data_IF_279744894053
#
_entry.id   IF_279744894053
#
_cell.length_a   1.000
_cell.length_b   1.000
_cell.length_c   1.000
_cell.angle_alpha   90.00
_cell.angle_beta   90.00
_cell.angle_gamma   90.00
#
_symmetry.space_group_name_H-M   'P 1'
#
loop_
_entity.id
_entity.type
_entity.pdbx_description
1 polymer ?
#
# COMPACT_ATOMS: atom_id res chain seq x y z
N UNK A 1 2.61 14.68 -9.08
CA UNK A 1 2.15 14.71 -7.65
C UNK A 1 2.51 13.25 -7.18
N UNK A 2 3.27 13.67 -5.93
CA UNK A 2 3.29 11.98 -5.06
C UNK A 2 2.26 12.02 -4.62
N UNK A 3 1.37 10.66 -4.76
CA UNK A 3 0.29 10.02 -4.02
C UNK A 3 0.09 9.25 -3.16
N UNK A 4 0.17 9.11 -2.20
CA UNK A 4 0.23 7.66 -0.86
C UNK A 4 -1.11 7.25 -0.75
N UNK A 5 -0.70 5.52 -0.62
CA UNK A 5 -1.72 4.95 0.06
C UNK A 5 -2.55 5.71 1.57
N UNK A 6 -1.64 6.32 1.96
CA UNK A 6 -2.13 6.95 3.51
C UNK A 6 -3.10 8.20 2.79
N UNK A 7 -2.70 8.83 2.04
CA UNK A 7 -3.78 10.25 1.72
C UNK A 7 -4.92 9.59 1.00
N UNK A 8 -5.31 8.56 0.36
CA UNK A 8 -6.74 8.25 -0.27
C UNK A 8 -7.17 7.51 0.97
N UNK A 9 -6.61 6.46 1.56
CA UNK A 9 -7.49 6.38 2.94
C UNK A 9 -8.18 7.25 3.69
N UNK A 10 -7.25 8.10 4.22
CA UNK A 10 -7.62 9.46 5.07
C UNK A 10 -8.40 10.16 4.53
N UNK A 11 -8.66 10.01 3.24
CA UNK A 11 -10.11 11.17 2.46
C UNK A 11 -11.27 10.01 2.47
N UNK A 12 -11.18 8.82 2.03
CA UNK A 12 -12.13 7.75 2.05
C UNK A 12 -12.59 7.64 3.64
N UNK A 13 -11.91 7.51 4.91
CA UNK A 13 -12.16 7.62 6.15
C UNK A 13 -13.22 8.88 6.33
N UNK A 14 -13.19 10.10 6.05
CA UNK A 14 -14.11 11.48 5.98
C UNK A 14 -15.44 10.84 5.23
N UNK A 15 -15.80 10.05 4.89
CA UNK A 15 -17.20 9.31 3.69
C UNK A 15 -18.10 8.88 5.00
N UNK A 16 -17.11 7.50 5.77
CA UNK A 16 -18.38 7.03 6.13
C UNK A 16 -18.88 7.12 6.97
N UNK A 17 -20.44 6.49 6.84
CA UNK A 17 -21.83 6.62 6.76
C UNK A 17 -22.46 7.46 6.35
N UNK A 18 -21.87 7.77 4.72
CA UNK A 18 -22.69 8.76 3.71
C UNK A 18 -23.47 7.33 3.62
N UNK A 19 -25.09 8.00 3.36
CA UNK A 19 -25.82 7.22 2.18
C UNK A 19 -26.08 7.63 1.37
N UNK A 20 -26.22 6.82 0.20
CA UNK A 20 -26.73 6.82 -1.22
C UNK A 20 -28.50 7.56 -0.60
N UNK A 21 -28.55 8.07 -2.51
CA UNK A 21 -30.19 8.97 -1.97
C UNK A 21 -30.91 8.46 -2.90
N UNK A 22 -32.34 8.83 -2.38
CA UNK A 22 -33.52 7.67 -3.30
C UNK A 22 -33.63 8.60 -4.74
N UNK A 23 -33.00 10.03 -4.84
CA UNK A 23 -33.25 10.95 -6.31
C UNK A 23 -32.07 11.78 -6.09
N UNK A 24 -31.80 12.55 -7.10
CA UNK A 24 -30.63 13.66 -7.29
C UNK A 24 -31.23 14.66 -5.88
N UNK A 25 -31.27 14.48 -5.45
CA UNK A 25 -31.65 15.61 -4.09
C UNK A 25 -30.91 14.78 -3.08
N UNK A 26 -30.43 16.50 -2.28
CA UNK A 26 -29.42 16.10 -1.36
C UNK A 26 -28.35 15.37 -1.00
N UNK A 27 -27.64 15.83 -2.41
CA UNK A 27 -26.19 14.57 -2.64
C UNK A 27 -25.31 14.78 -1.69
N UNK A 28 -24.71 15.48 -1.12
CA UNK A 28 -23.86 16.27 -0.33
C UNK A 28 -24.39 16.00 1.44
N UNK A 29 -25.37 15.83 1.57
CA UNK A 29 -25.64 15.51 2.84
C UNK A 29 -25.46 13.92 3.42
N UNK A 30 -25.09 13.86 4.37
CA UNK A 30 -24.93 12.18 4.65
C UNK A 30 -26.18 11.62 4.94
N UNK A 31 -27.27 12.34 5.79
CA UNK A 31 -28.64 11.63 6.03
C UNK A 31 -29.59 11.95 4.84
N UNK A 32 -29.96 13.18 4.77
CA UNK A 32 -31.09 13.63 3.63
C UNK A 32 -31.14 12.79 2.63
N UNK A 33 -32.54 12.68 2.39
CA UNK A 33 -32.65 11.65 1.26
C UNK A 33 -32.09 10.44 1.13
N UNK A 34 -31.90 9.75 2.11
CA UNK A 34 -31.04 8.20 2.19
C UNK A 34 -32.03 7.87 1.35
N UNK A 35 -31.97 6.80 0.57
CA UNK A 35 -32.53 5.90 0.06
C UNK A 35 -32.32 4.76 -0.93
N UNK A 36 -32.75 3.69 -1.74
CA UNK A 36 -32.11 2.93 -2.39
C UNK A 36 -31.81 3.07 -3.91
N UNK A 37 -31.69 4.41 -4.22
CA UNK A 37 -31.60 4.82 -5.25
C UNK A 37 -30.57 5.08 -6.41
N UNK A 38 -29.39 5.04 -5.50
CA UNK A 38 -27.75 4.84 -5.87
C UNK A 38 -27.67 6.13 -6.59
N UNK A 39 -27.97 7.35 -5.90
CA UNK A 39 -27.56 8.68 -6.32
C UNK A 39 -26.82 9.11 -5.17
N UNK A 40 -25.29 9.36 -5.82
CA UNK A 40 -24.67 9.70 -5.15
C UNK A 40 -23.75 11.32 -5.39
N UNK A 41 -23.16 11.84 -4.47
CA UNK A 41 -21.96 13.36 -4.83
C UNK A 41 -21.17 12.95 -5.38
N UNK A 42 -20.66 11.43 -5.48
CA UNK A 42 -19.21 11.10 -6.13
C UNK A 42 -19.40 10.20 -7.58
N UNK A 43 -20.79 10.00 -7.46
CA UNK A 43 -21.24 9.73 -9.72
C UNK A 43 -21.53 11.15 -10.26
N UNK A 44 -21.81 12.39 -8.95
CA UNK A 44 -22.29 13.72 -9.40
C UNK A 44 -20.71 14.66 -10.00
N UNK A 45 -20.13 14.66 -8.82
CA UNK A 45 -18.36 15.30 -9.12
C UNK A 45 -17.92 14.37 -10.15
N UNK A 46 -17.96 13.40 -10.69
CA UNK A 46 -16.84 12.42 -11.36
C UNK A 46 -17.70 12.64 -12.90
N UNK A 47 -19.07 12.66 -13.08
CA UNK A 47 -20.06 13.16 -14.47
C UNK A 47 -20.10 14.88 -14.49
N UNK A 48 -19.84 15.49 -13.56
CA UNK A 48 -19.16 17.11 -13.95
C UNK A 48 -17.68 17.05 -14.50
N UNK A 49 -16.91 16.15 -13.73
CA UNK A 49 -15.47 16.36 -14.04
C UNK A 49 -15.48 15.49 -15.49
N UNK A 50 -15.90 14.74 -15.91
CA UNK A 50 -15.85 14.32 -17.34
C UNK A 50 -15.08 13.10 -17.05
N UNK A 51 -15.41 12.59 -15.96
CA UNK A 51 -14.43 11.26 -15.79
C UNK A 51 -15.19 10.10 -16.01
N UNK A 52 -16.24 9.96 -16.54
CA UNK A 52 -16.69 9.04 -17.43
C UNK A 52 -17.13 9.32 -18.34
N UNK A 53 -17.17 8.62 -19.26
CA UNK A 53 -18.44 9.13 -21.06
C UNK A 53 -19.65 9.43 -20.66
N UNK A 54 -20.61 8.85 -19.75
CA UNK A 54 -21.70 9.32 -19.26
C UNK A 54 -21.89 9.48 -17.53
N UNK A 55 -23.04 10.29 -17.83
CA UNK A 55 -23.47 10.08 -15.97
C UNK A 55 -23.87 8.20 -15.38
N UNK A 56 -23.26 7.99 -14.26
CA UNK A 56 -23.28 7.55 -13.35
C UNK A 56 -24.67 6.97 -12.28
N UNK A 57 -25.26 8.41 -11.77
CA UNK A 57 -26.62 8.41 -11.39
C UNK A 57 -27.18 7.09 -11.85
N UNK A 58 -27.86 6.89 -10.58
CA UNK A 58 -28.93 5.52 -10.63
C UNK A 58 -28.17 4.19 -10.27
N UNK A 59 -26.67 3.84 -10.70
CA UNK A 59 -25.84 2.51 -10.87
C UNK A 59 -25.30 2.28 -9.66
N UNK A 60 -24.99 1.37 -9.44
CA UNK A 60 -23.73 1.15 -8.57
C UNK A 60 -22.83 1.95 -8.40
N UNK A 61 -22.18 2.06 -7.19
CA UNK A 61 -21.50 2.55 -7.11
C UNK A 61 -20.18 2.60 -6.84
N UNK A 62 -19.80 1.52 -6.34
CA UNK A 62 -18.59 0.86 -5.43
C UNK A 62 -17.23 1.61 -5.83
N UNK A 63 -17.42 0.89 -7.33
CA UNK A 63 -16.24 1.74 -8.38
C UNK A 63 -16.05 3.42 -8.29
N UNK A 64 -17.34 4.08 -8.66
CA UNK A 64 -17.40 5.22 -8.72
C UNK A 64 -16.74 6.22 -7.00
N UNK A 65 -17.23 5.44 -5.93
CA UNK A 65 -16.47 5.89 -4.89
C UNK A 65 -14.89 6.10 -4.84
N UNK A 66 -14.38 4.86 -5.42
CA UNK A 66 -12.74 4.39 -5.44
C UNK A 66 -12.21 5.51 -6.36
N UNK A 67 -13.13 5.42 -7.68
CA UNK A 67 -12.43 6.88 -8.36
C UNK A 67 -12.52 8.02 -8.13
N UNK A 68 -13.65 8.59 -7.35
CA UNK A 68 -13.62 9.64 -7.10
C UNK A 68 -12.16 9.95 -5.87
N UNK A 69 -12.08 9.62 -4.80
CA UNK A 69 -11.31 9.40 -3.80
C UNK A 69 -9.55 9.72 -4.13
N UNK A 70 -9.41 8.86 -5.78
CA UNK A 70 -8.03 9.06 -6.36
C UNK A 70 -8.60 10.73 -7.10
N UNK A 71 -9.68 10.63 -7.90
CA UNK A 71 -9.85 12.09 -8.90
C UNK A 71 -9.90 12.93 -7.69
N UNK A 72 -10.39 12.90 -6.38
CA UNK A 72 -10.16 14.62 -5.44
C UNK A 72 -9.06 14.84 -5.49
N UNK A 73 -8.34 13.85 -5.39
CA UNK A 73 -6.23 14.51 -5.24
C UNK A 73 -6.00 14.88 -6.35
N UNK A 74 -5.94 14.09 -6.75
CA UNK A 74 -5.21 13.87 -8.74
C UNK A 74 -5.57 14.64 -9.76
N UNK A 75 -6.65 14.70 -9.51
CA UNK A 75 -7.45 14.98 -11.34
C UNK A 75 -7.38 13.89 -11.65
N UNK A 76 -8.84 13.89 -13.36
CA UNK A 76 -8.83 13.16 -14.04
C UNK A 76 -7.91 11.95 -14.49
N UNK A 77 -6.68 12.54 -15.32
CA UNK A 77 -5.89 12.25 -16.21
C UNK A 77 -4.92 11.23 -15.22
N UNK A 78 -4.69 12.06 -13.90
CA UNK A 78 -3.72 11.08 -13.20
C UNK A 78 -4.22 10.15 -12.06
N UNK A 79 -5.73 10.35 -12.29
CA UNK A 79 -6.16 9.40 -11.24
C UNK A 79 -6.12 8.48 -12.07
N UNK A 80 -6.98 8.52 -13.36
CA UNK A 80 -6.71 6.93 -14.34
C UNK A 80 -5.36 6.36 -14.57
N UNK A 81 -4.48 7.05 -14.73
CA UNK A 81 -2.80 6.29 -14.71
C UNK A 81 -2.72 5.79 -13.49
N UNK A 82 -2.87 6.46 -12.24
CA UNK A 82 -2.37 5.36 -10.71
C UNK A 82 -3.46 4.15 -10.85
N UNK A 83 -4.90 4.25 -11.08
CA UNK A 83 -5.58 3.54 -11.05
C UNK A 83 -5.93 2.17 -12.33
N UNK A 84 -5.03 1.85 -13.41
CA UNK A 84 -4.60 1.23 -14.21
C UNK A 84 -5.63 1.53 -14.88
N UNK A 85 -6.65 2.67 -15.16
CA UNK A 85 -7.46 2.50 -15.87
C UNK A 85 -7.12 2.68 -17.72
N UNK A 86 -7.05 2.11 -18.42
CA UNK A 86 -6.19 1.84 -19.63
C UNK A 86 -7.45 1.67 -20.49
N UNK A 87 -8.94 2.02 -20.53
CA UNK A 87 -9.68 1.57 -21.40
C UNK A 87 -10.67 2.44 -21.21
N UNK A 88 -11.92 2.44 -22.12
CA UNK A 88 -13.06 3.26 -22.16
C UNK A 88 -13.99 3.11 -21.92
N UNK A 89 -13.73 1.58 -21.15
CA UNK A 89 -15.05 1.47 -20.04
C UNK A 89 -14.92 2.28 -18.72
N UNK A 90 -16.65 2.23 -18.68
CA UNK A 90 -16.36 2.82 -16.99
C UNK A 90 -16.56 2.19 -15.61
N UNK A 91 -17.61 2.44 -14.91
CA UNK A 91 -17.32 2.51 -13.94
C UNK A 91 -17.69 0.39 -13.59
N UNK A 92 -17.05 -0.34 -13.83
CA UNK A 92 -17.02 -1.82 -14.15
C UNK A 92 -15.93 -2.43 -13.27
N UNK A 93 -16.18 -3.56 -12.35
CA UNK A 93 -15.08 -4.37 -11.10
C UNK A 93 -14.46 -5.32 -12.36
N UNK A 94 -15.23 -5.26 -13.22
CA UNK A 94 -14.66 -6.95 -13.73
C UNK A 94 -13.45 -5.96 -14.95
N UNK A 95 -14.03 -4.85 -15.45
CA UNK A 95 -13.07 -4.29 -15.99
C UNK A 95 -11.67 -3.92 -15.73
N UNK A 96 -12.33 -3.10 -14.19
CA UNK A 96 -10.62 -2.61 -13.74
C UNK A 96 -9.97 -3.67 -13.33
N UNK A 97 -10.39 -4.86 -12.66
CA UNK A 97 -9.30 -6.10 -12.34
C UNK A 97 -8.71 -6.58 -13.76
N UNK A 98 -9.12 -6.48 -14.95
CA UNK A 98 -8.40 -7.16 -16.07
C UNK A 98 -7.31 -5.87 -16.39
N UNK A 99 -8.21 -4.43 -15.94
CA UNK A 99 -6.90 -3.64 -16.57
C UNK A 99 -5.36 -3.37 -15.33
N UNK A 100 -5.59 -4.03 -14.39
CA UNK A 100 -4.47 -3.89 -13.10
C UNK A 100 -3.75 -5.25 -13.62
N UNK A 101 -4.57 -6.66 -14.20
CA UNK A 101 -3.88 -8.13 -14.43
C UNK A 101 -2.92 -7.47 -15.84
N UNK A 102 -3.32 -6.67 -16.72
CA UNK A 102 -2.61 -6.24 -17.84
C UNK A 102 -1.70 -5.78 -17.64
N UNK A 103 -1.35 -5.10 -16.67
CA UNK A 103 -0.21 -4.34 -16.36
C UNK A 103 0.66 -5.46 -15.13
N UNK A 104 0.30 -6.29 -14.71
CA UNK A 104 1.13 -6.87 -13.96
C UNK A 104 1.01 -6.74 -12.57
N UNK A 105 -0.26 -5.98 -12.28
CA UNK A 105 -0.80 -5.11 -10.87
C UNK A 105 -1.98 -5.90 -9.93
N UNK A 106 -2.03 -7.28 -10.30
CA UNK A 106 -3.44 -8.09 -9.93
C UNK A 106 -2.84 -8.89 -9.10
N UNK A 107 -2.86 -8.91 -7.72
CA UNK A 107 -2.34 -10.03 -6.57
C UNK A 107 -3.14 -10.43 -5.89
N UNK A 108 -2.83 -11.87 -5.42
CA UNK A 108 -3.50 -12.95 -4.60
C UNK A 108 -3.65 -12.24 -2.93
N UNK A 109 -2.49 -10.85 -2.60
CA UNK A 109 -2.34 -10.79 -1.33
C UNK A 109 -2.51 -9.41 -1.47
N UNK A 110 -3.29 -8.89 -0.10
CA UNK A 110 -3.46 -7.39 0.07
C UNK A 110 -2.29 -7.08 0.53
N UNK A 111 -2.25 -5.43 0.11
CA UNK A 111 -1.44 -4.86 0.78
C UNK A 111 -2.17 -3.18 1.19
N UNK A 112 -2.09 -2.36 2.22
CA UNK A 112 -2.53 -1.55 2.40
C UNK A 112 -2.84 -0.33 1.03
N UNK A 113 -3.82 0.43 1.09
CA UNK A 113 -4.25 1.19 -0.14
C UNK A 113 -4.33 0.19 -1.65
N UNK A 114 -4.35 -0.91 -1.24
CA UNK A 114 -4.83 -1.58 -2.76
C UNK A 114 -6.13 -1.86 -2.73
N UNK A 115 -6.45 -1.75 -4.18
CA UNK A 115 -7.81 -1.84 -4.11
C UNK A 115 -8.45 -3.12 -4.31
N UNK A 116 -9.79 -3.74 -3.55
CA UNK A 116 -9.88 -5.27 -2.84
C UNK A 116 -11.25 -5.30 -4.37
N UNK A 117 -11.09 -6.66 -4.96
CA UNK A 117 -12.49 -6.79 -5.50
C UNK A 117 -12.74 -8.38 -5.13
N UNK A 118 -14.00 -8.31 -4.83
CA UNK A 118 -15.01 -9.46 -4.50
C UNK A 118 -15.39 -10.10 -5.87
N UNK A 119 -15.56 -11.21 -5.89
CA UNK A 119 -15.97 -12.40 -6.54
C UNK A 119 -17.94 -12.38 -6.27
N UNK A 120 -18.23 -12.25 -7.36
CA UNK A 120 -19.74 -12.88 -7.57
C UNK A 120 -19.80 -14.33 -7.13
N UNK A 121 -20.60 -15.10 -6.12
CA UNK A 121 -20.72 -16.30 -6.27
C UNK A 121 -21.12 -17.12 -7.32
N UNK A 122 -21.90 -16.79 -8.29
CA UNK A 122 -22.71 -17.44 -9.53
C UNK A 122 -21.76 -17.74 -10.56
N UNK A 123 -20.94 -16.62 -10.81
CA UNK A 123 -19.90 -16.66 -11.64
C UNK A 123 -18.38 -16.78 -11.78
N UNK A 124 -18.11 -16.34 -10.65
CA UNK A 124 -16.43 -15.90 -10.18
C UNK A 124 -16.00 -14.74 -10.41
N UNK A 125 -16.86 -13.93 -11.32
CA UNK A 125 -16.20 -12.38 -11.84
C UNK A 125 -16.20 -11.05 -10.36
N UNK A 126 -15.47 -10.44 -10.63
CA UNK A 126 -15.14 -9.38 -9.65
C UNK A 126 -17.13 -8.66 -9.54
N UNK A 127 -17.79 -8.20 -8.72
CA UNK A 127 -18.78 -7.48 -8.38
C UNK A 127 -18.91 -6.72 -7.82
N UNK A 128 -17.54 -6.50 -7.01
CA UNK A 128 -18.03 -4.97 -5.79
C UNK A 128 -16.22 -5.12 -5.62
N UNK A 129 -16.10 -3.61 -4.78
CA UNK A 129 -14.88 -3.14 -4.47
C UNK A 129 -14.75 -2.39 -3.08
N UNK A 130 -13.43 -1.92 -2.73
CA UNK A 130 -13.41 -1.01 -1.88
C UNK A 130 -11.78 -0.65 -1.92
N UNK A 131 -11.47 0.25 -0.74
CA UNK A 131 -9.68 0.37 -0.54
C UNK A 131 -9.48 -0.33 0.80
N UNK A 132 -8.45 -0.72 0.73
CA UNK A 132 -8.08 -1.36 1.87
C UNK A 132 -6.85 -0.72 2.77
N UNK A 133 -7.91 -0.76 3.99
CA UNK A 133 -7.33 0.14 4.77
C UNK A 133 -6.29 -0.44 6.36
N UNK A 134 -6.26 -1.68 6.02
CA UNK A 134 -5.16 -2.40 6.75
C UNK A 134 -5.45 -3.74 6.87
N UNK A 135 -4.37 -4.32 7.24
CA UNK A 135 -4.28 -5.58 6.95
C UNK A 135 -3.57 -6.73 8.27
N UNK A 136 -4.12 -7.47 8.55
CA UNK A 136 -3.33 -8.64 9.45
C UNK A 136 -3.61 -9.66 9.44
N UNK A 137 -2.07 -10.54 9.27
CA UNK A 137 -2.79 -12.06 8.82
C UNK A 137 -3.16 -12.20 7.38
N UNK A 138 -4.63 -13.31 7.75
CA UNK A 138 -5.27 -13.53 7.21
C UNK A 138 -7.02 -12.61 6.92
N UNK A 139 -6.74 -11.62 7.99
CA UNK A 139 -7.55 -10.58 7.68
C UNK A 139 -7.73 -8.90 6.95
N UNK A 140 -8.56 -8.73 6.77
CA UNK A 140 -7.87 -7.38 6.04
C UNK A 140 -9.05 -6.78 6.41
N UNK A 141 -9.11 -4.79 6.57
CA UNK A 141 -10.17 -4.24 6.12
C UNK A 141 -10.29 -3.52 4.77
N UNK A 142 -11.84 -3.26 4.48
CA UNK A 142 -11.71 -1.91 4.07
C UNK A 142 -12.65 -1.06 4.03
N UNK A 143 -12.34 0.21 3.00
CA UNK A 143 -13.63 1.25 3.41
C UNK A 143 -13.81 0.81 1.42
N UNK A 144 -15.57 1.01 1.84
CA UNK A 144 -16.55 0.21 0.62
C UNK A 144 -17.20 1.23 0.44
N UNK A 145 -17.59 1.96 -0.75
CA UNK A 145 -18.59 2.55 -1.12
C UNK A 145 -19.45 1.37 -2.28
N UNK A 146 -20.96 1.72 -1.74
CA UNK A 146 -22.22 0.97 -2.07
C UNK A 146 -22.22 -0.38 -1.12
N UNK A 147 -21.93 -0.76 -0.08
CA UNK A 147 -21.79 -1.40 1.39
C UNK A 147 -22.46 -1.10 1.78
N UNK A 148 -24.13 -2.13 1.76
CA UNK A 148 -25.26 -1.19 2.38
C UNK A 148 -25.65 -0.18 1.73
N UNK A 149 -25.71 0.06 0.60
CA UNK A 149 -26.43 1.44 0.75
C UNK A 149 -25.52 2.41 1.22
N UNK A 150 -24.43 2.68 1.60
CA UNK A 150 -23.51 3.24 2.31
C UNK A 150 -21.62 3.48 2.15
N UNK A 151 -21.11 4.46 2.32
CA UNK A 151 -19.68 3.91 2.92
C UNK A 151 -19.52 3.67 4.27
N UNK A 152 -19.04 2.44 4.60
CA UNK A 152 -18.38 1.66 5.31
C UNK A 152 -17.07 0.72 5.70
N UNK A 153 -16.55 0.62 6.90
CA UNK A 153 -15.58 -0.14 7.26
C UNK A 153 -16.47 -1.51 6.82
N UNK A 154 -15.63 -2.67 6.16
CA UNK A 154 -16.00 -3.79 6.50
C UNK A 154 -14.92 -4.36 6.68
N UNK A 155 -14.89 -5.72 7.60
CA UNK A 155 -13.92 -6.73 8.18
C UNK A 155 -14.33 -8.14 7.23
N UNK A 156 -12.76 -8.27 6.21
CA UNK A 156 -12.72 -9.63 5.38
C UNK A 156 -11.92 -10.29 6.05
N UNK A 157 -11.72 -11.30 5.01
CA UNK A 157 -11.35 -12.12 5.17
C UNK A 157 -10.72 -12.91 4.07
N UNK A 158 -9.31 -13.22 3.86
CA UNK A 158 -8.45 -13.42 2.76
C UNK A 158 -9.14 -15.26 2.14
N UNK A 159 -10.16 -15.21 1.61
CA UNK A 159 -11.08 -16.73 1.34
C UNK A 159 -10.80 -16.72 -0.17
N UNK A 160 -11.86 -17.60 -0.59
CA UNK A 160 -12.50 -18.09 -1.60
C UNK A 160 -13.49 -16.80 -2.13
N UNK A 161 -13.80 -16.13 -1.67
CA UNK A 161 -14.81 -15.24 -2.16
C UNK A 161 -13.61 -13.52 -2.52
N UNK A 162 -12.72 -13.75 -2.11
CA UNK A 162 -12.17 -12.92 -2.68
C UNK A 162 -11.49 -13.30 -4.59
N UNK A 163 -11.44 -12.29 -5.26
CA UNK A 163 -11.04 -12.61 -6.35
C UNK A 163 -9.71 -11.46 -6.55
N UNK A 164 -9.31 -10.92 -6.14
CA UNK A 164 -8.03 -9.75 -6.08
C UNK A 164 -7.89 -8.97 -5.98
N UNK A 165 -6.56 -7.93 -5.93
CA UNK A 165 -6.03 -7.40 -4.94
C UNK A 165 -5.33 -6.10 -6.49
N UNK A 166 -5.83 -5.03 -6.79
CA UNK A 166 -5.53 -4.13 -7.67
C UNK A 166 -4.40 -3.38 -6.83
N UNK A 167 -3.10 -3.17 -7.42
CA UNK A 167 -2.20 -1.85 -6.73
C UNK A 167 -2.44 -0.92 -7.34
N UNK A 168 -2.91 0.16 -7.44
CA UNK A 168 -2.52 1.37 -7.99
C UNK A 168 -0.58 2.14 -7.81
N UNK A 169 -0.43 2.60 -9.14
CA UNK A 169 0.81 3.49 -8.99
C UNK A 169 0.70 4.15 -8.30
N UNK A 170 0.93 4.10 -6.52
CA UNK A 170 1.58 5.39 -5.81
C UNK A 170 3.11 5.73 -6.04
N UNK A 171 2.70 7.04 -6.21
CA UNK A 171 4.66 7.35 -6.01
C UNK A 171 5.09 6.33 -4.72
N UNK A 172 6.03 6.10 -5.05
CA UNK A 172 6.93 5.10 -3.88
C UNK A 172 6.84 6.11 -2.96
N UNK A 173 6.07 5.85 -1.99
CA UNK A 173 6.08 5.96 -1.05
C UNK A 173 7.35 5.01 -0.59
N UNK A 174 8.38 5.49 -0.21
CA UNK A 174 9.54 4.31 0.22
C UNK A 174 8.55 3.96 1.64
N UNK A 175 8.26 2.33 1.13
CA UNK A 175 7.81 1.94 2.17
C UNK A 175 8.32 2.59 3.37
N UNK A 176 7.74 3.72 4.47
CA UNK A 176 7.56 3.53 5.86
C UNK A 176 6.93 2.23 6.01
N UNK A 177 7.69 0.69 5.95
CA UNK A 177 7.25 -0.16 6.63
C UNK A 177 7.93 0.75 7.94
N UNK A 178 7.25 0.43 9.02
CA UNK A 178 7.93 1.02 10.34
C UNK A 178 8.77 0.46 10.89
N UNK A 179 10.00 1.00 10.05
CA UNK A 179 11.47 0.97 9.86
C UNK A 179 11.67 0.17 10.80
N UNK A 180 11.59 -0.94 10.96
CA UNK A 180 11.94 -2.24 12.18
C UNK A 180 13.30 -1.48 12.84
N UNK A 181 13.62 -0.56 13.53
CA UNK A 181 14.61 -0.02 14.37
C UNK A 181 14.79 -0.90 15.25
N UNK A 182 16.52 -1.53 15.43
CA UNK A 182 16.72 -1.95 16.87
C UNK A 182 17.67 -1.14 17.67
N UNK A 183 16.94 -0.20 18.72
CA UNK A 183 17.61 0.34 19.36
C UNK A 183 18.58 0.00 20.13
N UNK A 184 18.84 -0.72 20.83
CA UNK A 184 19.86 -1.80 21.46
C UNK A 184 20.24 -2.90 20.43
N UNK A 185 21.02 -3.78 21.02
CA UNK A 185 21.11 -4.75 20.41
C UNK A 185 20.18 -6.15 20.96
N UNK A 186 19.77 -5.71 22.07
CA UNK A 186 18.52 -6.96 23.08
C UNK A 186 17.20 -6.50 22.33
N UNK A 187 17.06 -5.48 21.71
CA UNK A 187 16.11 -5.35 20.78
C UNK A 187 16.00 -6.11 19.65
N UNK A 188 17.09 -6.82 19.28
CA UNK A 188 17.20 -8.23 17.67
C UNK A 188 16.62 -8.78 18.29
N UNK A 189 15.78 -9.36 17.74
CA UNK A 189 15.19 -11.20 18.14
C UNK A 189 16.61 -12.00 18.44
N UNK A 190 16.65 -12.76 19.17
CA UNK A 190 17.36 -13.70 19.48
C UNK A 190 17.76 -15.13 18.52
N UNK A 191 19.06 -15.26 18.33
CA UNK A 191 19.14 -15.96 17.09
C UNK A 191 19.94 -15.13 16.36
N UNK A 192 19.79 -15.77 14.57
CA UNK A 192 21.33 -15.54 13.86
C UNK A 192 21.78 -14.09 13.99
N UNK A 193 20.23 -13.36 13.83
CA UNK A 193 20.67 -12.01 13.73
C UNK A 193 21.00 -11.37 15.03
N UNK A 194 20.99 -11.44 15.96
CA UNK A 194 21.17 -10.61 17.15
C UNK A 194 23.16 -11.40 17.26
N UNK A 195 23.16 -12.81 16.67
CA UNK A 195 24.83 -13.13 17.06
C UNK A 195 25.71 -12.40 16.06
N UNK A 196 24.98 -12.03 14.80
CA UNK A 196 25.64 -11.53 13.44
C UNK A 196 26.12 -10.06 14.11
N UNK A 197 24.78 -9.48 14.85
CA UNK A 197 25.07 -7.70 14.94
C UNK A 197 26.24 -7.49 16.29
N UNK A 198 26.27 -8.83 16.95
CA UNK A 198 27.37 -8.87 17.95
C UNK A 198 28.71 -8.72 17.26
N UNK A 199 29.02 -9.45 16.08
CA UNK A 199 30.05 -9.60 15.82
C UNK A 199 30.52 -8.36 15.37
N UNK A 200 29.45 -7.73 14.17
CA UNK A 200 30.08 -6.36 13.84
C UNK A 200 29.83 -5.28 14.97
N UNK A 201 29.48 -5.50 16.00
CA UNK A 201 29.92 -4.56 17.60
C UNK A 201 31.27 -4.66 17.37
N UNK A 202 31.47 -6.35 17.65
CA UNK A 202 33.07 -6.69 18.44
C UNK A 202 34.19 -6.03 16.98
N UNK A 203 33.86 -6.27 15.74
CA UNK A 203 34.67 -5.66 15.24
C UNK A 203 34.97 -4.21 15.04
N UNK A 204 33.58 -3.60 15.40
CA UNK A 204 33.52 -2.27 15.47
C UNK A 204 33.21 -1.71 14.18
N UNK A 205 32.48 -2.57 13.21
CA UNK A 205 31.82 -2.28 12.38
C UNK A 205 30.58 -1.29 12.55
N UNK A 206 29.65 -2.09 13.73
CA UNK A 206 28.18 -1.24 13.92
C UNK A 206 28.92 -0.66 15.21
N UNK A 207 28.70 0.32 14.89
CA UNK A 207 29.34 1.86 16.03
C UNK A 207 28.02 2.33 16.78
N UNK A 208 27.46 2.56 17.63
CA UNK A 208 26.36 3.00 18.27
C UNK A 208 27.20 4.42 18.66
N UNK A 209 25.78 5.41 18.79
CA UNK A 209 26.00 6.39 19.25
C UNK A 209 26.70 6.66 21.15
N UNK A 210 27.01 5.61 21.42
CA UNK A 210 27.12 5.14 22.93
C UNK A 210 26.03 4.55 23.72
N UNK A 211 26.26 4.30 25.41
CA UNK A 211 25.65 3.73 26.10
C UNK A 211 24.69 2.68 25.78
N UNK A 212 25.00 2.08 24.60
CA UNK A 212 24.59 0.42 24.32
C UNK A 212 23.65 1.16 23.34
N UNK A 213 23.35 1.94 22.74
CA UNK A 213 22.83 2.58 21.94
C UNK A 213 23.48 2.54 20.51
N UNK A 214 22.38 1.53 19.53
CA UNK A 214 22.87 0.94 18.43
C UNK A 214 21.82 1.59 17.07
N UNK A 215 20.65 2.14 17.12
CA UNK A 215 19.65 2.56 16.53
C UNK A 215 19.72 2.50 14.97
N UNK A 216 19.91 1.36 14.76
CA UNK A 216 19.93 0.56 13.33
C UNK A 216 18.66 0.07 12.66
N UNK A 217 18.01 0.33 11.58
CA UNK A 217 17.34 -0.34 10.75
C UNK A 217 17.53 -1.79 10.50
N UNK A 218 16.44 -2.56 10.80
CA UNK A 218 16.45 -4.10 9.98
C UNK A 218 17.37 -4.38 8.97
N UNK A 219 17.06 -3.29 7.88
CA UNK A 219 17.39 -3.68 6.49
C UNK A 219 18.65 -3.38 6.37
N UNK A 220 19.58 -2.49 7.12
CA UNK A 220 20.72 -1.94 7.00
C UNK A 220 21.41 -2.94 7.90
N UNK A 221 21.11 -3.53 9.11
CA UNK A 221 21.60 -4.49 9.54
C UNK A 221 21.27 -5.67 8.84
N UNK A 222 20.83 -6.13 7.95
CA UNK A 222 20.62 -7.34 7.13
C UNK A 222 21.88 -6.76 6.22
N UNK A 223 21.84 -5.82 5.43
CA UNK A 223 22.68 -5.27 4.29
C UNK A 223 24.53 -5.55 5.32
N UNK A 224 24.70 -4.99 6.43
CA UNK A 224 26.15 -5.20 7.17
C UNK A 224 25.84 -6.50 6.92
N UNK A 225 25.19 -7.04 8.03
CA UNK A 225 25.88 -8.65 7.86
C UNK A 225 26.12 -9.31 6.30
N UNK A 226 25.23 -9.00 5.47
CA UNK A 226 25.70 -9.60 3.91
C UNK A 226 26.98 -9.26 3.72
N UNK A 227 27.18 -8.02 3.81
CA UNK A 227 28.94 -7.46 3.49
C UNK A 227 29.82 -7.79 4.29
N UNK A 228 29.47 -8.34 5.44
CA UNK A 228 30.52 -8.90 6.54
C UNK A 228 30.74 -10.31 5.97
N UNK A 229 29.91 -10.63 5.33
CA UNK A 229 30.04 -12.49 5.01
C UNK A 229 30.87 -12.23 3.74
N UNK A 230 30.10 -11.66 3.27
CA UNK A 230 30.87 -11.28 1.32
C UNK A 230 32.10 -11.07 1.78
N UNK A 231 32.86 -10.25 2.54
CA UNK A 231 34.17 -9.83 2.85
C UNK A 231 35.07 -11.42 3.29
N UNK A 232 34.38 -12.36 4.42
CA UNK A 232 35.11 -13.40 4.80
C UNK A 232 34.57 -14.28 3.44
N UNK A 233 33.88 -14.42 2.54
CA UNK A 233 34.02 -15.58 1.51
C UNK A 233 35.11 -15.21 0.75
N UNK A 234 35.37 -13.80 0.26
CA UNK A 234 36.69 -13.13 -0.74
C UNK A 234 37.89 -13.59 -0.15
N UNK A 235 37.97 -13.16 1.31
CA UNK A 235 39.56 -13.39 1.71
C UNK A 235 39.51 -15.39 1.79
N UNK A 236 38.37 -16.19 2.18
CA UNK A 236 38.96 -17.60 1.83
C UNK A 236 38.88 -17.88 0.25
N UNK A 237 38.61 -17.26 -0.76
CA UNK A 237 38.57 -17.88 -1.78
C UNK A 237 39.43 -17.33 -3.17
N UNK A 238 40.13 -15.84 -2.26
CA UNK A 238 41.21 -14.80 -3.42
C UNK A 238 42.53 -15.16 -2.91
N UNK A 239 44.18 -15.80 -2.72
CA UNK A 239 45.14 -15.75 -2.09
C UNK A 239 45.91 -14.15 -1.89
N UNK A 240 46.22 -14.10 -0.55
CA UNK A 240 46.77 -13.26 -0.11
C UNK A 240 45.66 -11.39 -0.26
N UNK A 241 44.58 -11.67 -0.18
CA UNK A 241 44.01 -10.31 0.65
C UNK A 241 43.87 -10.62 1.66
N UNK A 242 44.32 -8.77 1.95
CA UNK A 242 44.62 -8.93 3.67
C UNK A 242 42.96 -8.54 4.38
N UNK A 243 42.37 -9.26 5.03
CA UNK A 243 40.96 -8.98 5.64
C UNK A 243 41.51 -7.78 6.38
N UNK A 244 42.04 -7.19 6.86
CA UNK A 244 42.00 -6.11 7.78
C UNK A 244 41.50 -4.38 7.12
N UNK A 245 41.85 -4.96 5.61
CA UNK A 245 42.05 -3.87 4.90
C UNK A 245 40.37 -3.61 3.93
N UNK A 246 40.14 -4.91 3.83
CA UNK A 246 38.98 -4.94 3.31
C UNK A 246 38.11 -4.55 4.48
N UNK A 247 38.70 -5.03 5.89
CA UNK A 247 37.36 -4.53 6.78
C UNK A 247 37.31 -2.86 6.96
N UNK A 248 38.62 -2.10 6.91
CA UNK A 248 38.91 -1.04 6.70
C UNK A 248 38.06 -0.34 5.81
N UNK A 249 38.12 -0.55 4.33
CA UNK A 249 37.59 -0.09 2.92
C UNK A 249 35.53 -0.43 3.23
N UNK A 250 35.17 -1.38 3.92
CA UNK A 250 34.15 -1.73 4.28
C UNK A 250 33.12 0.09 5.54
N UNK A 251 34.37 0.02 6.69
CA UNK A 251 34.01 1.23 7.30
C UNK A 251 33.73 2.29 7.23
N UNK A 252 35.01 2.42 6.00
CA UNK A 252 34.92 3.76 5.61
C UNK A 252 33.72 3.76 4.49
N UNK A 253 33.10 3.09 3.66
CA UNK A 253 32.15 3.04 2.91
C UNK A 253 30.67 2.70 3.55
N UNK A 254 30.42 2.51 4.32
CA UNK A 254 29.31 2.67 5.39
C UNK A 254 29.24 4.23 5.99
N UNK A 255 30.44 4.48 6.65
CA UNK A 255 30.37 5.94 6.96
C UNK A 255 30.15 7.07 6.25
N UNK A 256 30.28 6.75 5.02
CA UNK A 256 29.41 7.89 3.89
C UNK A 256 28.09 7.80 3.29
N UNK A 257 27.73 6.96 4.21
CA UNK A 257 25.77 6.28 4.21
C UNK A 257 24.71 6.89 5.08
N UNK A 258 25.43 7.00 6.03
CA UNK A 258 24.90 7.29 7.35
C UNK A 258 25.23 9.14 7.58
N UNK A 259 25.50 9.60 6.84
CA UNK A 259 25.49 11.14 7.30
C UNK A 259 23.99 11.65 5.99
N UNK A 260 23.12 11.65 6.08
CA UNK A 260 21.99 12.19 5.65
C UNK A 260 21.23 13.52 6.77
N UNK A 261 21.04 14.76 6.72
CA UNK A 261 20.74 15.67 6.92
C UNK A 261 19.42 15.43 7.66
#
# INVERSE_FOLDING_TARGET
>A
MNITAKQIIELALKYIGYKEKASNKDLYSFEGNAGKGNYTMFQEELANAGFWNNNKQGYEWCTSFVAWCFWRILGKTEAKRVLCLTGPYGASCISWAKYYAQQGRLYSRPKVGDQYFKKDSRDGLPCHTGIVESVSGNTFVTIEGNADNMVKRVNRTLDNTVYGFGRPHYSSEQEEEDEVRYKTINDIPEGFYRTEAQKLIDEGILKGSGDGVIDISKDMLRCMIFCRRMCDAVVLTIPNINKEELLEELKKNIKLTVTVD
#
